data_IF_206088494488
#
_entry.id   IF_206088494488
#
_cell.length_a   1.000
_cell.length_b   1.000
_cell.length_c   1.000
_cell.angle_alpha   90.00
_cell.angle_beta   90.00
_cell.angle_gamma   90.00
#
_symmetry.space_group_name_H-M   'P 1'
#
loop_
_entity.id
_entity.type
_entity.pdbx_description
1 polymer ?
#
# COMPACT_ATOMS: atom_id res chain seq x y z
N UNK A 1 -1.64 -18.14 23.53
CA UNK A 1 -1.90 -18.16 22.31
C UNK A 1 -2.16 -19.73 21.54
N UNK A 2 -2.05 -20.79 22.49
CA UNK A 2 -2.67 -21.75 22.72
C UNK A 2 -3.55 -22.10 22.27
N UNK A 3 -4.50 -21.10 22.97
CA UNK A 3 -6.54 -21.31 23.21
C UNK A 3 -7.06 -20.81 21.94
N UNK A 4 -6.49 -20.13 21.56
CA UNK A 4 -7.01 -19.21 19.93
C UNK A 4 -7.00 -20.80 18.88
N UNK A 5 -5.29 -20.99 18.82
CA UNK A 5 -5.07 -22.22 18.11
C UNK A 5 -5.85 -22.94 17.97
N UNK A 6 -5.78 -23.61 18.86
CA UNK A 6 -7.18 -24.85 19.60
C UNK A 6 -8.29 -24.64 19.36
N UNK A 7 -9.12 -23.31 19.38
CA UNK A 7 -10.42 -23.19 18.71
C UNK A 7 -11.09 -23.46 17.90
N UNK A 8 -9.57 -23.19 16.98
CA UNK A 8 -9.89 -23.22 15.23
C UNK A 8 -9.56 -24.31 14.76
N UNK A 9 -8.92 -25.18 14.95
CA UNK A 9 -8.88 -26.93 14.76
C UNK A 9 -10.28 -27.23 14.31
N UNK A 10 -10.89 -27.47 14.98
CA UNK A 10 -11.95 -28.04 14.89
C UNK A 10 -13.04 -27.68 13.67
N UNK A 11 -13.02 -26.57 13.15
CA UNK A 11 -13.61 -25.35 12.21
C UNK A 11 -12.61 -26.34 11.04
N UNK A 12 -11.30 -25.66 10.90
CA UNK A 12 -10.41 -25.79 9.93
C UNK A 12 -10.09 -27.61 9.47
N UNK A 13 -10.83 -28.32 10.30
CA UNK A 13 -10.86 -29.66 9.82
C UNK A 13 -12.35 -30.11 9.24
N UNK A 14 -13.35 -29.32 10.01
CA UNK A 14 -14.06 -30.29 9.99
C UNK A 14 -15.60 -29.45 9.17
N UNK A 15 -14.99 -27.82 8.99
CA UNK A 15 -15.67 -26.89 8.09
C UNK A 15 -17.31 -26.69 9.04
N UNK A 16 -17.01 -27.13 10.46
CA UNK A 16 -17.82 -27.12 11.50
C UNK A 16 -17.79 -26.10 12.49
N UNK A 17 -18.39 -25.31 13.04
CA UNK A 17 -18.05 -24.99 14.35
C UNK A 17 -19.75 -24.57 15.41
N UNK A 18 -19.60 -24.78 16.79
CA UNK A 18 -20.57 -24.92 17.58
C UNK A 18 -20.43 -23.31 18.25
N UNK A 19 -20.89 -22.50 18.02
CA UNK A 19 -20.97 -21.35 18.59
C UNK A 19 -21.38 -21.93 19.77
N UNK A 20 -20.51 -21.08 21.25
CA UNK A 20 -20.32 -21.55 22.90
C UNK A 20 -21.80 -20.50 23.72
N UNK A 21 -21.93 -19.51 22.70
CA UNK A 21 -22.71 -18.51 23.73
C UNK A 21 -24.34 -19.00 23.00
N UNK A 22 -24.33 -19.22 21.83
CA UNK A 22 -25.64 -19.12 21.19
C UNK A 22 -26.29 -21.12 20.87
N UNK A 23 -25.33 -22.01 20.92
CA UNK A 23 -25.30 -23.38 20.66
C UNK A 23 -25.65 -23.37 19.20
N UNK A 24 -25.30 -22.15 18.32
CA UNK A 24 -25.58 -22.33 17.23
C UNK A 24 -24.56 -23.30 16.42
N UNK A 25 -25.14 -24.40 15.58
CA UNK A 25 -24.25 -24.82 14.55
C UNK A 25 -24.07 -24.21 13.27
N UNK A 26 -22.78 -23.70 13.12
CA UNK A 26 -22.82 -22.72 11.89
C UNK A 26 -21.61 -24.18 10.65
N UNK A 27 -22.23 -23.89 9.75
CA UNK A 27 -21.28 -24.55 8.53
C UNK A 27 -20.52 -23.84 7.77
N UNK A 28 -19.39 -24.00 7.96
CA UNK A 28 -18.24 -23.23 7.09
C UNK A 28 -17.98 -24.02 5.75
N UNK A 29 -17.95 -25.04 5.45
CA UNK A 29 -17.75 -26.03 4.11
C UNK A 29 -17.61 -24.84 3.12
N UNK A 30 -18.32 -24.49 2.82
CA UNK A 30 -18.15 -23.09 1.60
C UNK A 30 -17.11 -21.59 1.87
N UNK A 31 -16.55 -21.56 3.29
CA UNK A 31 -15.92 -20.62 3.61
C UNK A 31 -14.22 -20.64 3.20
N UNK A 32 -13.90 -19.74 2.35
CA UNK A 32 -12.34 -19.95 2.44
C UNK A 32 -11.41 -18.75 3.33
N UNK A 33 -10.60 -19.85 4.02
CA UNK A 33 -9.73 -19.57 5.22
C UNK A 33 -8.71 -18.82 5.06
N UNK A 34 -8.62 -17.47 5.20
CA UNK A 34 -7.20 -17.28 4.81
C UNK A 34 -6.56 -16.89 5.72
N UNK A 35 -5.49 -17.34 6.36
CA UNK A 35 -4.36 -16.73 7.35
C UNK A 35 -2.94 -16.01 6.83
N UNK A 36 -3.04 -14.62 7.32
CA UNK A 36 -2.39 -13.99 7.11
C UNK A 36 -1.29 -13.57 8.19
N UNK A 37 -0.08 -14.07 7.87
CA UNK A 37 1.18 -13.68 8.99
C UNK A 37 2.50 -13.59 8.46
N UNK A 38 3.31 -13.13 9.04
CA UNK A 38 4.70 -12.49 9.29
C UNK A 38 5.63 -13.99 9.16
N UNK A 39 5.26 -15.30 9.91
CA UNK A 39 5.90 -16.72 10.14
C UNK A 39 6.26 -16.63 8.84
N UNK A 40 8.06 -17.48 8.69
CA UNK A 40 8.66 -16.89 7.45
C UNK A 40 9.18 -16.35 6.23
N UNK A 41 8.85 -15.06 6.89
CA UNK A 41 9.31 -13.96 6.23
C UNK A 41 10.67 -13.81 6.01
N UNK A 42 11.59 -13.86 6.68
CA UNK A 42 13.08 -13.78 6.72
C UNK A 42 13.42 -14.79 5.24
N UNK A 43 12.71 -15.97 5.46
CA UNK A 43 13.14 -17.22 4.26
C UNK A 43 12.28 -16.93 3.32
N UNK A 44 11.43 -15.84 2.72
CA UNK A 44 10.98 -15.88 1.56
C UNK A 44 12.13 -14.63 0.94
N UNK A 45 12.29 -13.66 1.61
CA UNK A 45 13.07 -12.48 1.80
C UNK A 45 14.46 -13.23 1.39
N UNK A 46 15.09 -14.35 1.89
CA UNK A 46 16.59 -15.00 1.63
C UNK A 46 16.42 -15.66 0.35
N UNK A 47 14.92 -16.59 0.13
CA UNK A 47 14.60 -17.16 -0.90
C UNK A 47 14.83 -16.37 -2.11
N UNK A 48 14.06 -15.31 -2.51
CA UNK A 48 13.88 -14.39 -3.46
C UNK A 48 15.39 -13.63 -3.84
N UNK A 49 16.09 -13.28 -2.73
CA UNK A 49 17.42 -12.68 -2.56
C UNK A 49 18.58 -13.63 -3.53
N UNK A 50 18.29 -14.82 -3.23
CA UNK A 50 19.43 -15.83 -3.89
C UNK A 50 18.98 -16.12 -4.97
N UNK A 51 17.78 -17.13 -5.31
CA UNK A 51 16.50 -17.44 -6.39
C UNK A 51 16.18 -16.83 -7.19
N UNK A 52 15.62 -15.43 -7.10
CA UNK A 52 14.73 -14.62 -8.07
C UNK A 52 15.22 -13.27 -8.50
N UNK A 53 16.06 -12.93 -7.42
CA UNK A 53 15.79 -11.34 -7.46
C UNK A 53 16.72 -10.79 -8.81
N UNK A 54 17.30 -12.08 -9.78
CA UNK A 54 18.20 -11.96 -10.83
C UNK A 54 17.38 -12.00 -12.31
N UNK A 55 16.37 -12.72 -11.81
CA UNK A 55 15.21 -12.98 -12.86
C UNK A 55 14.25 -11.76 -13.32
N UNK A 56 13.90 -11.43 -14.47
CA UNK A 56 13.13 -10.57 -15.01
C UNK A 56 11.99 -10.77 -14.85
N UNK A 57 10.63 -9.86 -14.36
CA UNK A 57 9.50 -10.21 -13.85
C UNK A 57 8.87 -11.40 -14.76
N UNK A 58 8.33 -11.20 -15.49
CA UNK A 58 7.81 -12.37 -16.68
C UNK A 58 8.55 -14.01 -16.32
N UNK A 59 10.06 -13.56 -16.06
CA UNK A 59 10.64 -15.55 -15.66
C UNK A 59 10.24 -15.68 -14.13
N UNK A 60 10.11 -14.65 -13.32
CA UNK A 60 9.73 -15.04 -12.17
C UNK A 60 8.55 -15.14 -12.16
N UNK A 61 7.54 -14.82 -12.59
CA UNK A 61 6.15 -15.43 -12.81
C UNK A 61 5.98 -16.48 -13.00
N UNK A 62 7.05 -17.36 -13.88
CA UNK A 62 6.56 -18.19 -14.22
C UNK A 62 7.39 -19.68 -13.45
N UNK A 63 8.63 -18.68 -12.43
CA UNK A 63 9.29 -19.67 -11.30
C UNK A 63 8.59 -20.68 -10.56
N UNK A 64 8.42 -22.02 -10.51
CA UNK A 64 7.72 -22.80 -9.57
C UNK A 64 8.44 -22.28 -8.46
N UNK A 65 7.41 -22.02 -7.45
CA UNK A 65 7.83 -21.70 -5.94
C UNK A 65 7.76 -23.17 -4.74
N UNK A 66 7.86 -24.24 -5.62
CA UNK A 66 7.40 -25.74 -4.93
C UNK A 66 8.92 -25.96 -3.78
N UNK A 67 10.42 -25.30 -4.00
CA UNK A 67 11.23 -25.50 -2.84
C UNK A 67 10.95 -24.34 -1.91
N UNK A 68 10.69 -22.87 -2.01
CA UNK A 68 9.85 -22.06 -1.31
C UNK A 68 8.52 -22.25 0.00
N UNK A 69 7.68 -23.21 -0.93
CA UNK A 69 6.64 -24.43 0.04
C UNK A 69 6.66 -24.91 0.60
N UNK A 70 8.05 -26.10 0.66
CA UNK A 70 8.41 -26.82 1.17
C UNK A 70 9.20 -26.68 2.33
N UNK A 71 10.26 -25.29 2.47
CA UNK A 71 10.98 -24.57 3.69
C UNK A 71 9.93 -23.98 4.36
N UNK A 72 8.59 -22.82 4.06
CA UNK A 72 7.67 -22.66 4.55
C UNK A 72 6.76 -23.77 5.39
N UNK A 73 6.37 -24.82 4.68
CA UNK A 73 6.07 -26.04 5.52
C UNK A 73 6.92 -26.46 6.53
N UNK A 74 7.96 -26.20 6.63
CA UNK A 74 8.99 -26.64 7.18
C UNK A 74 8.61 -25.31 8.64
N UNK A 75 9.23 -24.40 8.36
CA UNK A 75 8.93 -23.27 9.41
C UNK A 75 8.03 -23.40 9.91
N UNK A 76 6.60 -22.98 9.17
CA UNK A 76 5.15 -23.46 9.80
C UNK A 76 4.74 -24.52 10.56
N UNK A 77 5.59 -25.61 10.88
CA UNK A 77 5.76 -26.76 11.54
C UNK A 77 6.05 -26.50 12.67
N UNK A 78 7.46 -25.94 12.69
CA UNK A 78 7.71 -25.79 13.86
C UNK A 78 7.60 -24.78 14.67
N UNK A 79 6.80 -23.82 14.27
CA UNK A 79 6.10 -22.79 14.84
C UNK A 79 4.58 -22.91 15.52
N UNK A 80 3.74 -22.89 14.41
CA UNK A 80 1.89 -23.95 14.70
C UNK A 80 1.83 -24.97 15.19
N UNK A 81 2.97 -25.55 15.23
CA UNK A 81 2.28 -26.71 15.03
C UNK A 81 1.85 -27.63 14.41
N UNK A 82 1.85 -29.37 14.19
CA UNK A 82 1.61 -30.04 13.18
C UNK A 82 0.17 -29.96 12.74
N UNK A 83 -0.71 -30.09 14.09
CA UNK A 83 -2.39 -29.93 13.80
C UNK A 83 -3.20 -29.12 13.01
N UNK A 84 -2.42 -28.10 13.19
CA UNK A 84 -2.58 -26.57 12.28
C UNK A 84 -2.11 -26.85 10.92
N UNK A 85 -0.72 -27.30 10.80
CA UNK A 85 0.31 -27.39 9.74
C UNK A 85 -1.08 -28.16 8.61
N UNK A 86 -0.84 -29.49 9.03
CA UNK A 86 -1.83 -30.18 8.50
C UNK A 86 -3.34 -29.99 7.67
N UNK A 87 -3.49 -28.72 8.48
CA UNK A 87 -5.29 -28.42 8.32
C UNK A 87 -4.78 -26.96 6.86
N UNK A 88 -3.77 -26.76 6.29
CA UNK A 88 -3.58 -25.94 5.05
C UNK A 88 -3.15 -26.28 4.15
N UNK A 89 -4.29 -25.83 2.72
CA UNK A 89 -4.28 -26.26 1.39
C UNK A 89 -2.92 -25.96 0.93
N UNK A 90 -2.75 -24.74 0.82
CA UNK A 90 -1.65 -23.95 0.19
C UNK A 90 -1.22 -23.11 1.11
N UNK A 91 0.17 -22.82 0.61
CA UNK A 91 1.29 -21.52 1.24
C UNK A 91 1.30 -21.01 -0.48
N UNK A 92 0.77 -19.14 0.33
CA UNK A 92 0.91 -18.03 -0.46
C UNK A 92 1.97 -17.29 -0.46
N UNK A 93 3.39 -17.90 -1.01
CA UNK A 93 4.33 -16.34 -0.24
C UNK A 93 4.07 -14.89 -0.71
N UNK A 94 4.38 -13.98 -0.06
CA UNK A 94 4.44 -12.88 -0.53
C UNK A 94 5.12 -12.13 -0.85
N UNK A 95 5.48 -12.41 -2.06
CA UNK A 95 7.61 -11.78 -2.66
C UNK A 95 7.75 -10.41 -2.90
N UNK A 96 9.15 -9.83 -2.36
CA UNK A 96 9.12 -8.53 -2.54
C UNK A 96 8.77 -7.62 -3.92
N UNK A 97 8.19 -6.75 -3.74
CA UNK A 97 7.54 -5.85 -4.89
C UNK A 97 8.93 -5.71 -5.98
N UNK A 98 8.32 -5.78 -7.11
CA UNK A 98 9.23 -5.89 -8.25
C UNK A 98 9.85 -4.27 -8.82
N UNK A 99 10.55 -3.73 -9.14
CA UNK A 99 10.43 -2.17 -9.63
C UNK A 99 9.13 -1.77 -10.15
N UNK A 100 8.60 -2.38 -11.46
CA UNK A 100 7.26 -1.69 -11.85
C UNK A 100 6.72 -1.95 -10.96
N UNK A 101 6.16 -2.59 -10.15
CA UNK A 101 5.04 -2.86 -9.15
C UNK A 101 5.26 -1.21 -8.26
N UNK A 102 6.22 -1.22 -7.50
CA UNK A 102 6.79 -0.39 -7.15
C UNK A 102 6.52 1.16 -7.30
N UNK A 103 6.68 1.35 -8.51
CA UNK A 103 6.34 2.73 -9.24
C UNK A 103 4.53 3.01 -9.85
N UNK A 104 4.19 1.47 -9.94
CA UNK A 104 2.68 1.62 -10.20
C UNK A 104 1.77 1.15 -8.91
N UNK A 105 2.41 0.87 -7.74
CA UNK A 105 1.83 0.82 -6.13
C UNK A 105 2.15 2.75 -6.01
N UNK A 106 2.81 3.59 -6.22
CA UNK A 106 3.01 5.17 -5.91
C UNK A 106 2.00 5.58 -6.48
N UNK A 107 1.93 5.12 -8.20
CA UNK A 107 0.79 5.86 -9.31
C UNK A 107 0.09 5.62 -8.80
N UNK A 108 -0.87 4.09 -8.09
CA UNK A 108 -2.17 4.02 -7.58
C UNK A 108 -2.61 5.10 -6.46
N UNK A 109 -1.52 5.36 -5.26
CA UNK A 109 -1.84 5.84 -3.82
C UNK A 109 -1.79 7.29 -4.72
N UNK A 110 -0.88 8.06 -5.64
CA UNK A 110 -1.29 9.50 -5.73
C UNK A 110 -2.13 9.44 -6.61
N UNK A 111 -2.84 8.56 -7.75
CA UNK A 111 -4.66 8.50 -8.12
C UNK A 111 -5.81 9.11 -7.18
N UNK A 112 -5.26 7.70 -6.22
CA UNK A 112 -6.01 7.63 -4.89
C UNK A 112 -6.35 8.88 -4.15
N UNK A 113 -5.06 10.06 -3.66
CA UNK A 113 -5.22 11.33 -3.16
C UNK A 113 -5.50 12.19 -4.42
N UNK A 114 -5.41 12.12 -5.61
CA UNK A 114 -6.36 13.17 -6.75
C UNK A 114 -7.55 12.89 -6.76
N UNK A 115 -8.21 11.70 -6.47
CA UNK A 115 -9.36 11.49 -6.04
C UNK A 115 -10.50 12.39 -4.84
N UNK A 116 -9.00 12.09 -3.82
CA UNK A 116 -9.75 12.20 -2.87
C UNK A 116 -9.60 14.03 -2.44
N UNK A 117 -8.79 14.72 -3.16
CA UNK A 117 -8.85 16.23 -2.89
C UNK A 117 -9.51 16.75 -3.85
N UNK A 118 -9.78 15.86 -4.88
CA UNK A 118 -11.21 16.79 -6.45
C UNK A 118 -12.57 16.65 -5.09
N UNK A 119 -12.69 15.63 -4.31
CA UNK A 119 -14.07 15.66 -3.41
C UNK A 119 -14.23 17.00 -2.73
N UNK A 120 -15.56 17.50 -2.00
CA UNK A 120 -15.45 18.87 -1.54
C UNK A 120 -14.77 18.72 -0.12
N UNK A 121 -14.46 20.09 0.53
CA UNK A 121 -14.51 20.31 1.61
C UNK A 121 -15.23 19.44 2.62
N UNK A 122 -14.92 18.71 3.69
CA UNK A 122 -16.00 18.41 5.01
C UNK A 122 -15.32 18.29 6.36
N UNK A 123 -16.09 19.65 6.86
CA UNK A 123 -15.34 19.74 7.96
C UNK A 123 -16.31 19.05 9.10
N UNK A 124 -18.11 18.56 8.61
CA UNK A 124 -18.91 18.31 9.62
C UNK A 124 -18.83 17.07 9.97
N UNK A 125 -18.65 15.82 9.27
CA UNK A 125 -18.53 14.21 9.68
C UNK A 125 -16.90 13.75 9.55
N UNK A 126 -16.67 12.78 10.11
CA UNK A 126 -15.68 11.90 10.10
C UNK A 126 -15.54 11.52 8.84
N UNK A 127 -14.32 10.88 8.11
CA UNK A 127 -13.02 11.80 8.45
C UNK A 127 -13.59 13.37 7.96
N UNK A 128 -12.53 13.79 8.57
CA UNK A 128 -12.79 15.75 7.95
C UNK A 128 -11.59 15.18 7.18
N UNK A 129 -12.52 16.54 5.95
CA UNK A 129 -11.81 16.72 4.80
C UNK A 129 -11.09 17.95 4.64
N UNK A 130 -9.99 18.75 5.17
CA UNK A 130 -9.67 19.93 4.72
C UNK A 130 -9.41 20.23 3.59
N UNK A 131 -8.78 19.54 3.04
CA UNK A 131 -8.11 20.37 1.61
C UNK A 131 -9.82 19.43 0.76
N UNK A 132 -10.33 20.04 -0.50
CA UNK A 132 -11.05 19.75 -1.39
C UNK A 132 -11.53 20.72 -2.70
N UNK A 133 -11.79 20.11 -4.11
CA UNK A 133 -11.95 20.98 -4.65
C UNK A 133 -10.59 20.88 -5.79
N UNK A 134 -9.81 20.08 -5.94
CA UNK A 134 -8.65 20.65 -6.12
C UNK A 134 -8.43 19.33 -6.93
N UNK A 135 -7.82 19.36 -8.48
CA UNK A 135 -7.48 18.81 -9.60
C UNK A 135 -5.89 18.70 -9.81
N UNK A 136 -5.57 17.53 -9.55
CA UNK A 136 -4.46 17.15 -8.96
C UNK A 136 -3.77 16.44 -10.64
N UNK A 137 -2.38 17.23 -11.09
CA UNK A 137 -1.75 16.81 -12.22
C UNK A 137 -0.10 16.85 -12.38
N UNK A 138 -0.01 15.84 -13.02
CA UNK A 138 1.52 15.91 -12.64
C UNK A 138 2.33 15.95 -13.89
N UNK A 139 3.50 16.85 -14.22
CA UNK A 139 4.07 17.17 -15.46
C UNK A 139 5.33 15.76 -15.91
N UNK A 140 5.92 14.47 -14.84
CA UNK A 140 6.26 13.73 -15.36
C UNK A 140 6.13 12.87 -14.34
N UNK A 141 4.68 12.32 -14.26
CA UNK A 141 4.72 10.49 -13.57
C UNK A 141 5.66 9.69 -13.23
N UNK A 142 6.42 9.42 -13.80
CA UNK A 142 7.17 8.59 -13.97
C UNK A 142 8.38 8.96 -13.00
N UNK A 143 9.20 9.92 -12.88
CA UNK A 143 10.23 10.67 -12.48
C UNK A 143 9.63 10.70 -10.81
N UNK A 144 8.27 11.25 -10.94
CA UNK A 144 7.95 11.40 -9.39
C UNK A 144 7.79 10.15 -8.76
N UNK A 145 7.35 9.06 -9.54
CA UNK A 145 7.39 7.78 -8.90
C UNK A 145 8.03 7.24 -8.31
N UNK A 146 9.54 7.20 -9.33
CA UNK A 146 10.87 6.55 -9.05
C UNK A 146 11.48 7.40 -8.23
N UNK A 147 11.43 8.90 -8.09
CA UNK A 147 11.87 9.55 -6.55
C UNK A 147 11.37 8.75 -5.39
N UNK A 148 10.16 9.14 -5.31
CA UNK A 148 9.07 8.32 -3.85
C UNK A 148 9.87 6.91 -3.61
N UNK A 149 10.14 6.02 -4.59
CA UNK A 149 10.54 4.42 -4.72
C UNK A 149 11.72 4.56 -4.06
N UNK A 150 12.74 5.29 -4.89
CA UNK A 150 14.27 5.71 -4.02
C UNK A 150 14.40 6.09 -3.08
N UNK A 151 13.24 7.05 -2.20
CA UNK A 151 13.70 7.74 -0.94
C UNK A 151 12.65 6.68 -0.10
N UNK A 152 11.89 6.15 -0.71
CA UNK A 152 10.89 5.88 0.59
C UNK A 152 10.74 4.23 0.95
N UNK A 153 11.28 3.40 -0.43
CA UNK A 153 10.38 2.19 -0.39
C UNK A 153 11.92 1.27 0.75
N UNK A 154 10.84 0.82 2.13
CA UNK A 154 11.31 0.07 2.66
C UNK A 154 10.68 -1.51 2.48
N UNK A 155 11.50 -2.75 2.06
CA UNK A 155 11.10 -3.52 1.97
C UNK A 155 10.06 -4.48 3.14
N UNK A 156 10.91 -4.35 4.26
CA UNK A 156 9.81 -5.22 5.47
C UNK A 156 8.70 -4.29 5.56
N UNK A 157 8.06 -2.87 5.13
CA UNK A 157 7.16 -2.87 4.93
C UNK A 157 6.40 -2.51 3.61
N UNK A 158 7.26 -3.14 2.87
CA UNK A 158 6.29 -3.03 1.61
C UNK A 158 5.61 -1.88 1.19
N UNK A 159 4.52 -2.04 0.60
CA UNK A 159 3.53 -0.96 -0.24
C UNK A 159 3.70 -0.01 1.21
N UNK A 160 3.21 0.14 2.61
CA UNK A 160 2.87 0.71 3.43
C UNK A 160 3.93 2.30 3.44
N UNK A 161 5.67 1.48 3.28
CA UNK A 161 6.55 2.74 2.98
C UNK A 161 6.34 3.42 1.68
N UNK A 162 5.61 2.99 0.69
CA UNK A 162 5.20 4.00 -0.57
C UNK A 162 4.35 4.73 0.10
N UNK A 163 3.12 4.45 0.40
CA UNK A 163 2.04 5.06 0.98
C UNK A 163 2.40 6.22 1.56
N UNK A 164 3.12 5.80 2.94
CA UNK A 164 3.97 7.25 3.60
C UNK A 164 4.57 8.24 2.55
N UNK A 165 5.64 7.52 1.56
CA UNK A 165 6.18 8.43 0.75
C UNK A 165 5.14 9.22 0.14
N UNK A 166 4.12 8.91 -0.69
CA UNK A 166 3.48 9.91 -1.12
C UNK A 166 2.27 10.53 -0.26
N UNK A 167 1.88 10.65 0.96
CA UNK A 167 1.56 11.65 2.09
C UNK A 167 2.52 12.58 2.49
N UNK A 168 3.97 12.11 2.62
CA UNK A 168 5.10 12.94 2.87
C UNK A 168 5.55 13.73 2.41
N UNK A 169 5.38 13.26 0.97
CA UNK A 169 6.29 13.99 -0.28
C UNK A 169 4.75 14.73 -0.21
N UNK A 170 3.83 14.39 -1.15
CA UNK A 170 2.85 14.87 -1.97
C UNK A 170 1.60 15.40 -1.25
N UNK A 171 1.16 15.07 -0.37
CA UNK A 171 0.04 15.44 0.53
C UNK A 171 0.29 16.51 1.09
N UNK A 172 1.37 16.51 2.03
CA UNK A 172 1.70 17.28 3.13
C UNK A 172 1.98 18.89 2.00
N UNK A 173 2.85 18.41 1.32
CA UNK A 173 2.82 19.63 0.74
C UNK A 173 2.00 20.57 -0.30
N UNK A 174 0.95 19.59 -0.90
CA UNK A 174 -0.24 20.07 -1.29
C UNK A 174 -0.93 20.78 -0.27
N UNK A 175 -0.82 20.45 1.15
CA UNK A 175 -1.59 21.24 2.50
C UNK A 175 -1.02 22.29 2.40
N UNK A 176 0.37 22.11 2.35
CA UNK A 176 0.86 23.78 2.95
C UNK A 176 1.07 24.28 1.64
N UNK A 177 0.90 24.62 0.60
CA UNK A 177 0.66 25.22 -0.82
C UNK A 177 -0.73 25.52 -0.32
N UNK A 178 -1.89 24.79 -0.14
CA UNK A 178 -3.26 25.06 -0.12
C UNK A 178 -3.42 26.24 0.90
N UNK A 179 -2.69 26.06 2.10
CA UNK A 179 -2.66 26.85 3.15
C UNK A 179 -2.39 28.03 2.89
N UNK A 180 -1.24 28.21 2.38
CA UNK A 180 -0.72 29.46 1.89
C UNK A 180 -1.52 30.25 1.59
N UNK A 181 -2.52 30.45 0.66
CA UNK A 181 -3.23 31.08 0.11
C UNK A 181 -4.50 31.56 0.65
N UNK A 182 -4.37 31.98 1.83
CA UNK A 182 -5.24 32.20 3.42
C UNK A 182 -6.58 32.22 3.27
N UNK A 183 -7.53 31.37 2.29
CA UNK A 183 -8.89 31.41 2.25
C UNK A 183 -9.12 30.98 3.39
N UNK A 184 -10.09 31.29 4.17
CA UNK A 184 -11.16 30.88 5.32
C UNK A 184 -11.93 29.60 4.53
N UNK A 185 -11.39 28.47 4.92
CA UNK A 185 -12.12 27.16 4.37
C UNK A 185 -13.31 27.14 5.05
N UNK A 186 -14.52 27.50 4.48
CA UNK A 186 -15.97 26.69 5.10
C UNK A 186 -16.54 26.03 3.99
N UNK A 187 -17.21 25.00 4.90
CA UNK A 187 -18.02 24.18 3.63
C UNK A 187 -18.98 25.16 3.16
N UNK A 188 -19.28 26.70 3.20
CA UNK A 188 -19.75 27.14 1.61
C UNK A 188 -19.34 27.08 0.88
N UNK A 189 -18.38 26.83 1.01
CA UNK A 189 -16.82 27.28 -0.48
C UNK A 189 -17.30 25.91 -1.28
N UNK A 190 -17.64 24.77 -0.90
CA UNK A 190 -17.55 23.57 -1.72
C UNK A 190 -18.58 23.99 -3.50
N UNK A 191 -19.03 25.11 -3.38
CA UNK A 191 -19.54 25.54 -4.80
C UNK A 191 -18.74 26.60 -5.65
N UNK A 192 -17.71 26.28 -5.26
CA UNK A 192 -16.30 27.06 -5.74
C UNK A 192 -15.87 26.60 -7.45
N UNK A 193 -15.29 27.16 -8.35
CA UNK A 193 -14.54 26.62 -9.38
C UNK A 193 -13.55 25.73 -8.70
N UNK A 194 -13.16 24.27 -9.72
CA UNK A 194 -12.09 23.28 -9.32
C UNK A 194 -10.59 24.40 -9.28
N UNK A 195 -10.00 24.03 -8.19
CA UNK A 195 -8.63 24.44 -8.56
C UNK A 195 -7.85 23.61 -9.15
N UNK A 196 -6.84 23.57 -10.28
CA UNK A 196 -6.20 22.73 -10.80
C UNK A 196 -4.81 23.19 -10.48
N UNK A 197 -3.93 21.88 -9.82
CA UNK A 197 -2.65 21.73 -9.68
C UNK A 197 -1.92 21.36 -9.83
N UNK A 198 -0.65 21.61 -10.74
CA UNK A 198 0.11 20.46 -11.11
C UNK A 198 1.71 20.27 -10.34
N UNK A 199 1.96 19.05 -9.87
CA UNK A 199 2.97 18.36 -8.82
C UNK A 199 3.99 18.12 -10.03
N UNK A 200 5.87 18.61 -9.63
CA UNK A 200 6.86 18.18 -10.48
C UNK A 200 8.10 18.42 -9.94
N UNK A 201 8.91 17.33 -10.02
CA UNK A 201 10.23 17.85 -9.57
C UNK A 201 11.22 18.52 -10.90
N UNK A 202 12.12 19.75 -10.03
CA UNK A 202 12.59 20.24 -10.47
C UNK A 202 13.62 20.48 -11.87
N UNK A 203 13.49 19.12 -12.06
CA UNK A 203 14.86 18.56 -12.80
C UNK A 203 14.45 18.32 -14.23
N UNK A 204 13.47 19.09 -14.54
CA UNK A 204 12.98 19.55 -15.57
C UNK A 204 13.70 21.27 -16.14
N UNK A 205 14.02 21.63 -15.22
CA UNK A 205 14.51 22.77 -15.52
C UNK A 205 16.28 23.68 -15.19
N UNK A 206 16.45 22.89 -14.23
CA UNK A 206 17.92 23.18 -13.57
C UNK A 206 18.57 21.98 -12.60
N UNK A 207 20.11 21.45 -12.56
CA UNK A 207 20.65 20.68 -11.88
C UNK A 207 19.86 19.30 -11.23
N UNK A 208 20.50 18.10 -11.84
CA UNK A 208 19.80 16.73 -11.21
C UNK A 208 19.65 16.62 -9.74
N UNK A 209 20.95 17.19 -9.21
CA UNK A 209 21.55 16.79 -8.05
C UNK A 209 20.44 17.21 -6.84
N UNK A 210 19.61 18.41 -7.18
CA UNK A 210 18.75 18.31 -5.97
C UNK A 210 17.22 17.76 -6.33
N UNK A 211 16.37 17.01 -5.91
CA UNK A 211 15.27 16.29 -5.77
C UNK A 211 14.45 17.24 -5.08
N UNK A 212 13.82 18.12 -5.32
CA UNK A 212 13.00 19.14 -5.03
C UNK A 212 11.97 19.28 -5.59
N UNK A 213 10.50 18.43 -4.89
CA UNK A 213 9.06 18.85 -5.45
C UNK A 213 8.78 20.13 -5.45
N UNK A 214 8.37 20.52 -6.61
CA UNK A 214 7.53 21.70 -6.20
C UNK A 214 5.45 21.28 -6.43
N UNK A 215 5.11 21.88 -6.12
CA UNK A 215 3.33 22.01 -6.15
C UNK A 215 3.01 23.49 -6.17
N UNK A 216 2.11 23.50 -7.33
CA UNK A 216 2.12 24.90 -7.83
C UNK A 216 0.55 24.81 -8.18
N UNK A 217 -0.27 25.77 -8.77
CA UNK A 217 -1.43 26.07 -8.65
C UNK A 217 -1.29 26.53 -10.35
N UNK A 218 -2.03 25.79 -11.28
CA UNK A 218 -2.35 25.97 -12.50
C UNK A 218 -2.60 27.58 -12.93
N UNK A 219 -1.76 28.35 -13.38
CA UNK A 219 -2.27 29.90 -13.55
C UNK A 219 -1.29 31.05 -11.96
N UNK A 220 -1.04 30.15 -11.32
CA UNK A 220 0.22 31.27 -10.17
C UNK A 220 1.14 31.37 -11.27
N UNK A 221 1.81 32.37 -10.36
CA UNK A 221 2.81 32.66 -11.10
C UNK A 221 3.98 31.53 -10.45
N UNK A 222 5.02 31.42 -11.59
CA UNK A 222 6.34 30.39 -11.86
C UNK A 222 7.33 31.51 -10.55
N UNK A 223 7.36 31.10 -9.75
CA UNK A 223 8.22 31.58 -8.60
C UNK A 223 9.37 30.50 -8.83
N UNK A 224 10.79 30.85 -10.10
CA UNK A 224 11.71 30.32 -10.09
C UNK A 224 12.54 30.75 -8.60
N UNK A 225 13.02 30.40 -7.53
CA UNK A 225 14.30 31.11 -6.81
C UNK A 225 15.11 31.54 -7.30
#
# INVERSE_FOLDING_TARGET
MDEARDSLLPILRSGKYIDKVTSLELDCSQVIWIIITDIGRQLIETYYSQELKHLTDAARLQEPLNRLNALLESEFRETLSVPITGCIDTFVPFLPFSPDEKLAIVHRYFLDLAATVKKPIQLKKAPKRHIGQCELDTLDDGYLCDGIVKSYYVQELGARSLVQGVAERIEHELYREYIKKGRRMTSHTSKGSIESWTIGTYTVWHDPSKDDLNIFARGGPIVSP
#
